data_IF_262509239378
#
_entry.id   IF_262509239378
#
_cell.length_a   1.000
_cell.length_b   1.000
_cell.length_c   1.000
_cell.angle_alpha   90.00
_cell.angle_beta   90.00
_cell.angle_gamma   90.00
#
_symmetry.space_group_name_H-M   'P 1'
#
loop_
_entity.id
_entity.type
_entity.pdbx_description
1 polymer ?
#
# COMPACT_ATOMS: atom_id res chain seq x y z
N UNK A 1 -4.01 -10.02 47.81
CA UNK A 1 -3.27 -8.41 47.96
C UNK A 1 -2.00 -8.67 48.65
N UNK A 2 -1.17 -8.82 47.55
CA UNK A 2 0.80 -9.38 48.25
C UNK A 2 1.81 -8.79 47.06
N UNK A 3 2.00 -7.36 47.78
CA UNK A 3 2.99 -6.20 47.11
C UNK A 3 4.34 -7.11 47.79
N UNK A 4 4.96 -7.42 46.69
CA UNK A 4 6.82 -7.85 46.90
C UNK A 4 7.15 -6.75 46.14
N UNK A 5 7.61 -5.23 46.66
CA UNK A 5 8.64 -4.98 45.88
C UNK A 5 10.23 -5.33 46.16
N UNK A 6 11.31 -5.89 45.49
CA UNK A 6 12.58 -5.88 45.62
C UNK A 6 13.32 -5.40 44.46
N UNK A 7 13.79 -4.08 44.47
CA UNK A 7 14.59 -3.59 43.99
C UNK A 7 15.00 -1.96 44.10
N UNK A 8 16.23 -1.49 45.12
CA UNK A 8 16.69 -0.77 45.40
C UNK A 8 16.76 0.81 44.29
N UNK A 9 16.88 2.10 44.97
CA UNK A 9 16.73 3.27 44.06
C UNK A 9 18.20 3.31 44.10
N UNK A 10 18.97 3.52 42.92
CA UNK A 10 20.61 4.42 42.63
C UNK A 10 20.29 5.99 43.29
N UNK A 11 21.16 6.21 44.04
CA UNK A 11 21.24 7.18 44.10
C UNK A 11 21.77 8.03 43.09
N UNK A 12 21.30 9.62 42.92
CA UNK A 12 21.11 10.79 42.14
C UNK A 12 22.64 11.51 42.20
N UNK A 13 23.37 11.96 41.34
CA UNK A 13 24.29 13.12 41.55
C UNK A 13 24.06 13.97 40.46
N UNK A 14 23.87 15.39 40.18
CA UNK A 14 24.02 16.04 39.34
C UNK A 14 25.09 16.49 39.02
N UNK A 15 25.48 16.60 37.47
CA UNK A 15 26.40 17.66 36.86
C UNK A 15 26.14 17.41 35.73
N UNK A 16 25.78 18.83 35.26
CA UNK A 16 25.39 19.41 33.73
C UNK A 16 26.44 19.23 32.75
N UNK A 17 25.94 18.91 31.54
CA UNK A 17 26.66 19.90 30.63
C UNK A 17 26.44 19.01 29.12
N UNK A 18 25.60 19.80 28.21
CA UNK A 18 25.68 19.23 26.87
C UNK A 18 24.07 19.39 25.92
N UNK A 19 23.73 20.02 25.34
CA UNK A 19 22.77 20.40 24.60
C UNK A 19 22.70 19.77 23.22
N UNK A 20 22.21 18.63 23.21
CA UNK A 20 22.27 18.09 21.93
C UNK A 20 20.87 17.37 21.86
N UNK A 21 20.29 17.91 21.01
CA UNK A 21 18.42 18.06 20.20
C UNK A 21 18.46 16.63 20.28
N UNK A 22 17.16 15.71 20.35
CA UNK A 22 17.27 14.87 20.10
C UNK A 22 16.84 14.43 18.56
N UNK A 23 17.59 14.30 18.05
CA UNK A 23 17.63 13.77 16.45
C UNK A 23 16.36 12.80 16.43
N UNK A 24 15.63 12.32 15.82
CA UNK A 24 14.94 11.49 15.16
C UNK A 24 15.98 9.70 15.15
N UNK A 25 15.44 9.13 16.30
CA UNK A 25 15.95 8.19 16.26
C UNK A 25 14.28 7.17 16.23
N UNK A 26 14.01 6.95 14.91
CA UNK A 26 12.97 6.22 14.26
C UNK A 26 13.73 4.89 14.24
N UNK A 27 14.13 4.30 15.52
CA UNK A 27 15.17 3.22 15.38
C UNK A 27 14.44 2.06 14.53
N UNK A 28 14.59 0.85 13.92
CA UNK A 28 13.91 0.06 12.68
C UNK A 28 13.56 -0.64 14.06
N UNK A 29 12.18 -0.76 14.02
CA UNK A 29 10.68 -1.50 14.35
C UNK A 29 10.57 -2.75 13.75
N UNK A 30 11.12 -4.07 13.83
CA UNK A 30 11.65 -4.98 12.99
C UNK A 30 10.13 -5.38 12.59
N UNK A 31 8.70 -5.09 13.20
CA UNK A 31 7.59 -5.23 12.12
C UNK A 31 7.07 -4.30 11.12
N UNK A 32 7.77 -2.98 11.25
CA UNK A 32 7.37 -1.91 10.67
C UNK A 32 8.34 -2.58 9.10
N UNK A 33 10.08 -2.91 9.40
CA UNK A 33 10.11 -3.24 8.21
C UNK A 33 9.31 -4.42 7.15
N UNK A 34 9.03 -5.44 7.87
CA UNK A 34 8.59 -6.86 7.26
C UNK A 34 7.27 -6.15 6.86
N UNK A 35 6.37 -5.40 7.25
CA UNK A 35 5.10 -4.49 6.81
C UNK A 35 5.93 -3.76 5.59
N UNK A 36 6.65 -2.78 5.61
CA UNK A 36 7.25 -2.60 4.55
C UNK A 36 7.41 -3.48 3.20
N UNK A 37 7.99 -4.45 3.38
CA UNK A 37 8.14 -5.41 2.81
C UNK A 37 7.38 -6.25 1.68
N UNK A 38 6.03 -6.72 2.84
CA UNK A 38 4.76 -6.80 2.33
C UNK A 38 4.57 -6.02 1.29
N UNK A 39 4.36 -4.85 1.64
CA UNK A 39 3.53 -3.82 1.11
C UNK A 39 4.28 -3.59 -0.52
N UNK A 40 5.77 -3.50 -0.79
CA UNK A 40 6.65 -3.61 -1.59
C UNK A 40 5.74 -4.99 -2.87
N UNK A 41 5.19 -5.88 -2.11
CA UNK A 41 5.58 -7.45 -2.93
C UNK A 41 4.02 -7.03 -3.27
N UNK A 42 3.22 -6.46 -2.63
CA UNK A 42 1.70 -6.40 -3.19
C UNK A 42 1.56 -5.43 -4.28
N UNK A 43 2.35 -4.29 -3.81
CA UNK A 43 2.10 -3.21 -5.12
C UNK A 43 2.86 -3.57 -6.33
N UNK A 44 3.22 -4.14 -6.26
CA UNK A 44 4.43 -4.73 -7.19
C UNK A 44 3.65 -5.83 -8.00
N UNK A 45 2.90 -6.58 -7.62
CA UNK A 45 1.87 -7.60 -8.54
C UNK A 45 1.11 -6.82 -9.73
N UNK A 46 0.17 -5.71 -9.17
CA UNK A 46 0.01 -5.18 -10.19
C UNK A 46 0.45 -4.81 -11.59
N UNK A 47 1.53 -3.47 -10.96
CA UNK A 47 2.16 -3.06 -11.69
C UNK A 47 2.68 -3.78 -12.41
N UNK A 48 3.94 -5.11 -11.92
CA UNK A 48 4.31 -5.54 -12.85
C UNK A 48 2.92 -6.55 -14.12
N UNK A 49 1.75 -7.14 -13.78
CA UNK A 49 0.98 -7.33 -14.68
C UNK A 49 0.58 -6.58 -15.17
N UNK A 50 0.51 -5.07 -15.32
CA UNK A 50 0.14 -3.99 -16.64
C UNK A 50 1.86 -3.98 -17.40
N UNK A 51 2.67 -4.01 -17.11
CA UNK A 51 4.07 -3.82 -17.30
C UNK A 51 4.37 -5.25 -18.76
N UNK A 52 4.33 -5.95 -17.67
CA UNK A 52 4.40 -7.79 -18.48
C UNK A 52 3.26 -7.95 -19.98
N UNK A 53 2.24 -7.45 -19.45
CA UNK A 53 1.18 -7.53 -20.40
C UNK A 53 1.11 -6.53 -21.70
N UNK A 54 1.32 -5.14 -21.32
CA UNK A 54 1.41 -3.78 -22.37
C UNK A 54 2.44 -3.88 -22.82
N UNK A 55 3.80 -3.76 -22.24
CA UNK A 55 4.92 -2.97 -22.86
C UNK A 55 6.02 -3.95 -22.71
N UNK A 56 5.42 -5.32 -22.67
CA UNK A 56 6.82 -6.17 -23.04
C UNK A 56 6.55 -7.36 -23.90
N UNK A 57 7.67 -8.20 -23.68
CA UNK A 57 7.37 -9.35 -24.69
C UNK A 57 7.73 -10.78 -24.28
N UNK A 58 7.34 -11.62 -23.83
CA UNK A 58 7.82 -13.07 -23.09
C UNK A 58 9.21 -13.59 -24.11
N UNK A 59 10.46 -13.72 -23.25
CA UNK A 59 10.94 -14.64 -24.48
C UNK A 59 11.57 -15.49 -23.74
N UNK A 60 11.36 -15.95 -22.53
CA UNK A 60 11.53 -16.90 -22.03
C UNK A 60 10.85 -17.67 -20.63
N UNK A 61 10.67 -18.69 -20.18
CA UNK A 61 9.59 -18.76 -19.15
C UNK A 61 9.99 -17.70 -17.68
N UNK A 62 9.35 -16.76 -17.01
CA UNK A 62 10.20 -15.94 -16.46
C UNK A 62 10.71 -14.90 -16.90
N UNK A 63 10.84 -14.70 -17.76
CA UNK A 63 11.99 -13.78 -18.68
C UNK A 63 10.94 -12.56 -19.84
N UNK A 64 11.24 -11.80 -19.69
CA UNK A 64 10.62 -10.82 -20.82
C UNK A 64 11.41 -9.26 -21.04
N UNK A 65 11.28 -9.15 -22.26
CA UNK A 65 12.36 -8.14 -23.16
C UNK A 65 10.87 -6.43 -23.10
N UNK A 66 11.61 -5.66 -22.36
CA UNK A 66 11.23 -4.42 -22.71
C UNK A 66 10.95 -4.08 -23.99
N UNK A 67 10.06 -3.80 -24.53
CA UNK A 67 9.73 -3.52 -26.41
C UNK A 67 10.28 -2.41 -26.42
N UNK A 68 10.57 -1.30 -25.55
CA UNK A 68 11.39 -0.34 -25.98
C UNK A 68 12.59 0.19 -25.63
N UNK A 69 13.20 -0.17 -24.50
CA UNK A 69 14.47 -0.12 -24.02
C UNK A 69 14.96 -1.25 -24.51
N UNK A 70 14.14 -2.26 -24.52
CA UNK A 70 14.95 -3.68 -24.84
C UNK A 70 15.85 -4.02 -23.75
N UNK A 71 15.65 -3.97 -22.66
CA UNK A 71 16.22 -4.42 -21.19
C UNK A 71 15.45 -5.91 -20.83
N UNK A 72 15.91 -6.68 -20.43
CA UNK A 72 15.58 -7.82 -19.93
C UNK A 72 14.97 -7.95 -18.08
N UNK A 73 13.31 -8.41 -18.44
CA UNK A 73 12.86 -8.06 -16.83
C UNK A 73 12.90 -9.74 -16.75
N UNK A 74 13.20 -10.09 -15.12
CA UNK A 74 13.29 -11.44 -14.66
C UNK A 74 11.72 -11.02 -13.42
N UNK A 75 10.84 -11.92 -13.92
CA UNK A 75 9.66 -12.07 -12.49
C UNK A 75 9.52 -13.98 -12.28
N UNK A 76 9.27 -13.99 -10.95
CA UNK A 76 8.54 -15.10 -10.50
C UNK A 76 7.17 -15.45 -10.37
N UNK A 77 6.40 -16.55 -10.56
CA UNK A 77 5.12 -16.67 -11.14
C UNK A 77 4.71 -15.81 -12.22
N UNK A 78 3.22 -16.40 -12.35
CA UNK A 78 2.44 -15.84 -13.70
C UNK A 78 1.23 -14.64 -12.97
N UNK A 79 0.49 -15.40 -12.52
CA UNK A 79 -0.52 -14.41 -12.39
C UNK A 79 -0.46 -13.52 -11.26
N UNK A 80 0.29 -13.43 -10.13
CA UNK A 80 0.89 -12.84 -9.31
C UNK A 80 2.62 -12.95 -9.02
N UNK A 81 2.85 -11.89 -10.05
CA UNK A 81 4.44 -12.02 -10.37
C UNK A 81 5.05 -11.36 -9.35
N UNK A 82 6.52 -11.39 -8.86
CA UNK A 82 6.93 -11.34 -7.79
C UNK A 82 8.69 -11.35 -8.09
N UNK A 83 9.59 -10.74 -7.63
CA UNK A 83 10.66 -10.44 -7.32
C UNK A 83 11.20 -10.07 -8.84
N UNK A 84 11.21 -8.90 -9.24
CA UNK A 84 11.68 -8.02 -10.08
C UNK A 84 12.76 -8.11 -10.06
N UNK A 85 13.48 -8.48 -11.32
CA UNK A 85 14.77 -7.91 -11.94
C UNK A 85 14.81 -8.10 -12.86
N UNK A 86 16.20 -7.03 -13.08
CA UNK A 86 16.70 -6.40 -14.76
C UNK A 86 18.14 -6.67 -15.03
N UNK A 87 18.31 -7.12 -15.77
CA UNK A 87 19.47 -7.35 -16.41
C UNK A 87 20.37 -6.22 -16.78
N UNK A 88 21.45 -6.08 -16.26
CA UNK A 88 22.47 -4.77 -16.45
C UNK A 88 23.90 -5.09 -15.88
N UNK A 89 24.42 -4.75 -16.77
CA UNK A 89 26.16 -4.99 -16.44
C UNK A 89 26.86 -6.37 -16.42
N UNK A 90 25.26 -7.05 -17.03
CA UNK A 90 26.15 -8.50 -16.86
C UNK A 90 26.04 -9.82 -16.23
N UNK A 91 24.66 -8.95 -15.15
CA UNK A 91 23.94 -9.44 -14.16
C UNK A 91 22.75 -9.12 -13.81
N UNK A 92 22.01 -9.93 -12.82
CA UNK A 92 20.36 -9.87 -12.95
C UNK A 92 20.75 -8.68 -11.29
N UNK A 93 19.23 -7.88 -11.45
CA UNK A 93 19.30 -6.26 -10.16
C UNK A 93 18.28 -6.87 -9.65
N UNK A 94 18.04 -6.72 -8.08
CA UNK A 94 16.60 -7.04 -7.76
C UNK A 94 15.85 -5.40 -7.96
N UNK A 95 14.83 -5.37 -8.41
CA UNK A 95 14.00 -3.67 -8.21
C UNK A 95 13.25 -3.79 -7.00
N UNK A 96 13.64 -2.82 -6.43
CA UNK A 96 12.69 -2.00 -5.14
C UNK A 96 11.26 -1.83 -5.97
N UNK A 97 10.47 -1.63 -5.43
CA UNK A 97 9.02 -0.86 -5.65
C UNK A 97 9.26 0.39 -6.35
N UNK A 98 10.05 1.17 -6.06
CA UNK A 98 10.65 2.73 -6.55
C UNK A 98 11.23 2.61 -7.79
N UNK A 99 12.12 1.74 -7.70
CA UNK A 99 13.47 1.63 -9.21
C UNK A 99 12.00 0.65 -9.85
N UNK A 100 11.33 -0.23 -9.74
CA UNK A 100 9.63 -0.67 -10.78
C UNK A 100 9.10 0.31 -11.42
N UNK A 101 8.44 1.44 -10.13
CA UNK A 101 7.76 2.41 -10.85
C UNK A 101 8.71 3.45 -11.67
N UNK A 102 10.03 3.49 -11.61
CA UNK A 102 10.93 4.29 -12.45
C UNK A 102 11.19 3.97 -13.77
N UNK A 103 11.22 2.81 -13.65
CA UNK A 103 11.69 2.05 -15.02
C UNK A 103 10.54 1.74 -16.01
N UNK A 104 8.88 1.63 -15.09
CA UNK A 104 7.70 1.47 -16.28
C UNK A 104 7.58 2.91 -16.33
N UNK A 105 7.33 4.06 -15.64
CA UNK A 105 6.77 5.70 -16.31
C UNK A 105 8.14 5.74 -17.11
N UNK A 106 9.90 5.27 -16.98
CA UNK A 106 10.68 5.85 -17.93
C UNK A 106 10.28 4.78 -19.65
N UNK A 107 9.67 3.33 -19.36
CA UNK A 107 9.50 2.69 -20.83
C UNK A 107 8.35 3.11 -20.68
N UNK A 108 7.05 3.42 -20.63
CA UNK A 108 5.87 4.39 -20.89
C UNK A 108 5.92 5.48 -21.29
N UNK A 109 6.82 6.38 -20.85
CA UNK A 109 7.99 8.13 -21.59
C UNK A 109 7.98 7.77 -23.47
N UNK A 110 9.02 6.53 -23.40
CA UNK A 110 9.67 6.04 -24.61
C UNK A 110 8.65 5.79 -25.50
N UNK A 111 7.57 4.94 -25.23
CA UNK A 111 6.15 4.11 -26.35
C UNK A 111 5.73 5.45 -26.62
N UNK A 112 5.11 5.97 -25.96
CA UNK A 112 4.10 7.03 -25.66
C UNK A 112 4.38 8.52 -26.21
N UNK A 113 5.94 9.23 -25.96
CA UNK A 113 6.46 10.21 -26.27
C UNK A 113 5.89 11.46 -25.16
N UNK A 114 4.86 10.71 -24.17
CA UNK A 114 4.12 11.82 -23.03
C UNK A 114 4.89 11.62 -22.28
N UNK A 115 5.38 12.75 -20.88
CA UNK A 115 5.49 12.64 -19.95
C UNK A 115 4.13 13.02 -19.32
N UNK A 116 4.23 12.51 -18.09
CA UNK A 116 3.58 11.68 -17.29
C UNK A 116 4.19 12.06 -15.90
N UNK A 117 4.24 12.80 -14.78
CA UNK A 117 4.47 12.86 -13.70
C UNK A 117 3.65 12.53 -12.41
N UNK A 118 2.58 12.30 -12.67
CA UNK A 118 1.27 12.17 -11.91
C UNK A 118 1.33 10.74 -11.31
N UNK A 119 1.30 9.93 -12.55
CA UNK A 119 1.52 8.21 -12.67
C UNK A 119 1.85 7.66 -11.47
N UNK A 120 3.62 8.04 -11.82
CA UNK A 120 4.54 7.98 -10.76
C UNK A 120 4.19 8.14 -9.14
N UNK A 121 3.70 9.06 -9.11
CA UNK A 121 3.60 9.46 -8.28
C UNK A 121 1.99 8.57 -7.15
N UNK A 122 1.27 8.13 -8.11
CA UNK A 122 -0.39 7.29 -7.87
C UNK A 122 0.18 6.13 -7.60
N UNK A 123 1.10 5.47 -8.29
CA UNK A 123 1.80 4.20 -8.26
C UNK A 123 2.60 4.01 -6.99
N UNK A 124 3.44 5.11 -6.34
CA UNK A 124 3.89 5.40 -4.92
C UNK A 124 2.96 5.26 -4.03
N UNK A 125 1.62 6.40 -4.40
CA UNK A 125 0.72 6.22 -3.49
C UNK A 125 0.06 5.25 -3.04
N UNK A 126 -0.22 4.48 -4.00
CA UNK A 126 -1.23 2.89 -4.27
C UNK A 126 -0.42 2.14 -3.34
N UNK A 127 1.55 2.24 -3.33
CA UNK A 127 2.13 1.18 -2.69
C UNK A 127 1.77 2.11 -1.41
N UNK A 128 1.76 3.06 -0.59
CA UNK A 128 1.78 3.25 0.63
C UNK A 128 0.23 3.37 0.94
N UNK A 129 -0.43 3.31 0.69
CA UNK A 129 -2.18 3.01 1.14
C UNK A 129 -1.96 0.99 1.35
N UNK A 130 -1.34 0.67 0.74
CA UNK A 130 -0.98 -0.97 0.97
C UNK A 130 -0.37 -0.78 2.28
N UNK A 131 0.83 -0.01 2.49
CA UNK A 131 1.46 -0.21 3.73
C UNK A 131 0.51 0.34 4.75
N UNK A 132 0.21 1.63 4.74
CA UNK A 132 -1.03 1.99 6.26
C UNK A 132 -2.11 1.04 5.91
N UNK A 133 -2.50 0.40 5.31
CA UNK A 133 -3.46 -0.61 5.46
C UNK A 133 -3.32 -1.64 6.25
N UNK A 134 -1.72 -2.23 5.58
CA UNK A 134 -1.31 -3.36 6.44
C UNK A 134 -0.94 -3.22 8.16
N UNK A 135 -0.46 -2.25 8.37
CA UNK A 135 -0.39 -1.66 9.54
C UNK A 135 -1.27 -1.49 10.11
N UNK A 136 -2.79 -1.16 10.03
CA UNK A 136 -4.18 -0.96 10.34
C UNK A 136 -4.68 -2.06 10.61
N UNK A 137 -4.37 -3.35 9.97
CA UNK A 137 -4.63 -4.47 10.03
C UNK A 137 -4.04 -5.29 10.58
N UNK A 138 -2.94 -5.12 11.58
CA UNK A 138 -1.89 -5.83 12.17
C UNK A 138 -2.88 -5.47 13.60
N UNK A 139 -3.57 -4.39 13.76
CA UNK A 139 -4.04 -4.02 15.06
C UNK A 139 -5.50 -4.64 15.62
N UNK A 140 -6.21 -5.26 14.47
CA UNK A 140 -7.28 -5.45 13.96
C UNK A 140 -8.03 -6.78 13.87
N UNK A 141 -9.07 -6.72 14.69
CA UNK A 141 -9.83 -8.27 14.87
C UNK A 141 -10.16 -8.01 13.07
N UNK A 142 -9.94 -9.38 12.15
CA UNK A 142 -11.32 -9.32 11.42
C UNK A 142 -12.39 -9.96 11.47
N UNK A 143 -13.61 -9.47 10.55
CA UNK A 143 -14.32 -9.99 10.87
C UNK A 143 -14.79 -11.93 10.94
N UNK A 144 -15.45 -11.82 11.69
CA UNK A 144 -16.02 -13.73 11.72
C UNK A 144 -16.34 -14.02 10.72
N UNK A 145 -17.65 -13.19 9.91
CA UNK A 145 -18.77 -13.55 8.73
C UNK A 145 -17.47 -13.09 7.63
N UNK A 146 -17.60 -14.94 6.82
CA UNK A 146 -17.12 -14.78 5.79
C UNK A 146 -17.55 -13.97 4.57
N UNK A 147 -18.60 -13.71 4.31
CA UNK A 147 -19.06 -12.53 3.44
C UNK A 147 -18.54 -11.26 3.40
N UNK A 148 -18.42 -10.30 5.43
CA UNK A 148 -17.71 -9.33 4.96
C UNK A 148 -16.63 -9.77 4.95
N UNK A 149 -15.79 -10.85 5.69
CA UNK A 149 -14.14 -11.14 5.16
C UNK A 149 -14.32 -11.07 3.89
N UNK A 150 -14.73 -11.17 3.20
CA UNK A 150 -14.75 -11.39 1.62
C UNK A 150 -14.75 -9.79 0.97
N UNK A 151 -15.65 -8.95 1.53
CA UNK A 151 -15.29 -7.88 0.49
C UNK A 151 -14.71 -7.02 1.22
N UNK A 152 -13.61 -7.44 2.62
CA UNK A 152 -12.89 -6.86 3.18
C UNK A 152 -11.36 -7.20 2.88
N UNK A 153 -11.53 -7.98 2.04
CA UNK A 153 -9.88 -9.16 1.86
C UNK A 153 -9.03 -8.46 1.20
N UNK A 154 -9.70 -7.31 -0.01
CA UNK A 154 -8.79 -6.93 -1.33
C UNK A 154 -7.44 -5.69 -1.68
N UNK A 155 -6.61 -6.20 -0.32
CA UNK A 155 -5.70 -5.62 -0.31
C UNK A 155 -5.24 -4.99 -1.63
N UNK A 156 -4.84 -5.96 -2.46
CA UNK A 156 -3.82 -5.04 -3.85
C UNK A 156 -4.84 -4.61 -4.61
N UNK A 157 -5.99 -4.02 -4.69
CA UNK A 157 -7.72 -3.92 -5.47
C UNK A 157 -7.20 -4.44 -7.10
N UNK A 158 -7.36 -3.98 -8.26
CA UNK A 158 -7.61 -4.07 -9.26
C UNK A 158 -5.99 -5.00 -10.27
N UNK A 159 -5.90 -6.15 -10.26
CA UNK A 159 -4.99 -6.85 -10.34
C UNK A 159 -4.15 -6.58 -11.84
N UNK A 160 -4.70 -5.29 -12.28
CA UNK A 160 -4.37 -5.15 -14.22
C UNK A 160 -4.20 -3.57 -14.10
N UNK A 161 -4.03 -2.90 -12.93
CA UNK A 161 -4.01 -1.05 -13.17
C UNK A 161 -3.11 -1.11 -12.42
N UNK A 162 -2.01 -0.14 -12.83
CA UNK A 162 -0.67 0.91 -11.63
C UNK A 162 -0.47 0.89 -10.93
N UNK A 163 -1.80 1.42 -10.35
CA UNK A 163 -1.99 2.09 -8.94
C UNK A 163 -3.78 2.15 -7.99
N UNK A 164 -4.15 0.29 -8.00
CA UNK A 164 -5.38 0.18 -7.75
C UNK A 164 -5.73 0.84 -6.29
N UNK A 165 -4.73 1.53 -5.76
CA UNK A 165 -4.94 1.63 -4.31
C UNK A 165 -4.84 3.05 -4.19
N UNK A 166 -4.08 3.72 -4.96
CA UNK A 166 -4.21 5.78 -4.91
C UNK A 166 -5.92 6.36 -4.30
N UNK A 167 -5.10 6.98 -3.15
CA UNK A 167 -5.87 7.46 -2.06
C UNK A 167 -6.24 9.12 -2.59
N UNK A 168 -5.44 9.40 -3.55
CA UNK A 168 -5.07 11.15 -4.02
C UNK A 168 -3.69 11.74 -3.26
N UNK A 169 -3.15 10.69 -2.50
CA UNK A 169 -1.95 11.94 -1.28
C UNK A 169 -2.12 12.18 -0.08
N UNK A 170 -3.94 12.48 0.03
CA UNK A 170 -3.81 12.93 1.61
C UNK A 170 -3.63 11.35 2.97
N UNK A 171 -3.27 11.92 4.02
CA UNK A 171 -2.74 11.93 4.83
C UNK A 171 -3.96 10.61 5.65
N UNK A 172 -3.31 9.25 6.19
CA UNK A 172 -4.09 8.22 6.25
C UNK A 172 -5.19 8.35 6.71
N UNK A 173 -5.28 8.66 8.06
CA UNK A 173 -5.77 9.39 9.00
C UNK A 173 -7.39 9.79 8.46
N UNK A 174 -7.54 10.10 7.63
CA UNK A 174 -8.35 10.90 6.63
C UNK A 174 -9.10 9.98 6.06
N UNK A 175 -8.41 8.79 5.25
CA UNK A 175 -9.56 7.90 4.73
C UNK A 175 -9.27 6.27 5.27
N UNK A 176 -8.42 6.21 5.82
CA UNK A 176 -8.83 4.38 6.66
C UNK A 176 -9.63 4.17 7.89
N UNK A 177 -10.66 5.42 8.49
CA UNK A 177 -11.84 5.43 9.31
C UNK A 177 -12.85 4.80 8.09
N UNK A 178 -12.97 5.18 6.45
CA UNK A 178 -13.81 4.21 5.68
C UNK A 178 -13.04 3.24 5.07
N UNK A 179 -12.01 2.89 5.12
CA UNK A 179 -11.00 1.98 4.09
C UNK A 179 -11.89 0.25 4.29
N UNK A 180 -12.56 -0.61 3.69
CA UNK A 180 -13.07 -1.11 3.54
C UNK A 180 -11.75 -2.42 4.38
N UNK A 181 -10.87 -2.39 3.72
CA UNK A 181 -9.69 -3.32 3.31
C UNK A 181 -8.81 -3.18 5.40
N UNK A 182 -8.79 -2.30 5.93
CA UNK A 182 -8.99 -1.99 7.62
C UNK A 182 -9.64 -2.51 8.21
N UNK A 183 -11.06 -3.14 7.90
CA UNK A 183 -11.97 -3.98 8.66
C UNK A 183 -12.85 -2.45 9.14
N UNK A 184 -12.56 -1.37 8.86
CA UNK A 184 -13.13 -0.21 9.11
C UNK A 184 -14.82 -0.40 9.28
N UNK A 185 -15.38 -0.16 10.14
CA UNK A 185 -16.73 0.40 10.60
C UNK A 185 -17.12 1.63 11.06
N UNK A 186 -18.48 2.09 10.78
CA UNK A 186 -18.47 3.68 10.49
C UNK A 186 -19.79 3.77 10.60
N UNK A 187 -20.60 4.72 11.71
CA UNK A 187 -22.21 4.98 11.28
C UNK A 187 -22.57 6.03 10.36
N UNK A 188 -23.48 5.75 9.47
CA UNK A 188 -24.14 6.51 8.98
C UNK A 188 -24.29 8.05 8.92
N UNK A 189 -23.86 8.77 8.17
CA UNK A 189 -24.31 10.44 8.29
C UNK A 189 -25.42 10.48 8.10
N UNK A 190 -26.68 10.96 9.07
CA UNK A 190 -27.69 11.23 8.79
C UNK A 190 -28.00 12.63 8.61
N UNK A 191 -28.34 13.07 7.44
CA UNK A 191 -28.88 14.56 7.16
C UNK A 191 -30.95 14.89 6.98
N UNK A 192 -31.15 15.71 7.49
CA UNK A 192 -32.29 16.34 7.89
C UNK A 192 -32.35 17.50 6.58
N UNK A 193 -33.52 16.86 5.70
CA UNK A 193 -33.58 17.52 4.50
C UNK A 193 -35.09 17.54 4.65
N UNK A 194 -35.66 18.69 3.42
CA UNK A 194 -37.21 19.22 3.34
C UNK A 194 -37.39 18.45 2.60
N UNK A 195 -38.79 17.21 2.65
CA UNK A 195 -39.47 16.41 1.73
C UNK A 195 -39.34 16.96 0.46
N UNK A 196 -39.73 18.11 0.08
CA UNK A 196 -39.52 19.01 -1.21
C UNK A 196 -38.28 19.15 -2.03
N UNK A 197 -37.12 18.46 -1.21
CA UNK A 197 -35.92 18.36 -1.99
C UNK A 197 -35.53 17.29 -1.92
N UNK A 198 -36.01 16.04 -1.56
CA UNK A 198 -35.72 14.53 -1.65
C UNK A 198 -36.33 14.08 -2.60
N UNK A 199 -35.75 13.16 -4.02
CA UNK A 199 -36.01 12.32 -4.61
C UNK A 199 -35.76 11.00 -4.70
N UNK A 200 -36.75 10.01 -4.51
CA UNK A 200 -36.89 9.15 -3.69
C UNK A 200 -37.71 8.04 -4.85
N UNK A 201 -36.62 6.73 -4.85
CA UNK A 201 -37.52 5.56 -5.72
C UNK A 201 -37.47 4.16 -4.64
N UNK A 202 -38.35 3.55 -4.67
CA UNK A 202 -37.78 2.30 -3.77
C UNK A 202 -38.75 2.13 -2.41
N UNK A 203 -38.58 1.51 -1.56
CA UNK A 203 -38.84 1.20 0.08
C UNK A 203 -37.82 1.43 0.78
N UNK A 204 -38.27 3.04 1.49
CA UNK A 204 -36.82 3.36 2.02
C UNK A 204 -37.44 3.07 3.93
N UNK A 205 -38.36 2.30 4.33
CA UNK A 205 -38.78 1.93 5.47
C UNK A 205 -37.76 0.94 6.25
N UNK A 206 -37.02 0.47 5.86
CA UNK A 206 -35.60 -0.44 6.40
C UNK A 206 -35.12 0.60 7.07
N UNK A 207 -34.59 2.34 6.53
CA UNK A 207 -34.29 3.16 7.20
C UNK A 207 -34.75 3.64 8.58
N UNK A 208 -35.94 3.30 8.60
CA UNK A 208 -36.78 4.07 9.17
C UNK A 208 -36.69 3.44 11.38
N UNK A 209 -35.31 2.03 11.06
CA UNK A 209 -35.09 1.28 11.89
C UNK A 209 -33.67 1.33 12.34
N UNK A 210 -32.80 2.72 12.25
CA UNK A 210 -31.33 2.89 11.78
C UNK A 210 -31.22 4.03 12.91
#
# INVERSE_FOLDING_TARGET
>A
MERVDLMPPPDGDDSAQGASSPGDSAQDDPVSGVLAERADAYAAVPLLNCLLREVAERVEPGVYRLRTSGRLLRVRGRRRPTGPEVHADGAWHRLTHAELVKLTAEELRRRTGLSNSELPAEMIDSRDAVAALLAARARATPPDDPYLRSEQCLLTGHTHHPAPKARGGGPAAGWLPYAPEAYARFPLALLGLREDTVVEEGDTSALDAL
#
